data_IF_006668154701
#
_entry.id   IF_006668154701
#
_cell.length_a   1.000
_cell.length_b   1.000
_cell.length_c   1.000
_cell.angle_alpha   90.00
_cell.angle_beta   90.00
_cell.angle_gamma   90.00
#
_symmetry.space_group_name_H-M   'P 1'
#
loop_
_entity.id
_entity.type
_entity.pdbx_description
1 polymer ?
#
# COMPACT_ATOMS: atom_id res chain seq x y z
N UNK A 1 -13.00 8.47 12.71
CA UNK A 1 -11.93 8.58 13.50
C UNK A 1 -11.16 8.10 11.92
N UNK A 2 -9.92 8.75 11.39
CA UNK A 2 -9.12 8.11 10.25
C UNK A 2 -8.43 6.58 10.92
N UNK A 3 -8.55 6.01 10.10
CA UNK A 3 -7.43 4.96 9.85
C UNK A 3 -6.71 4.25 9.09
N UNK A 4 -5.65 3.43 9.05
CA UNK A 4 -4.49 3.33 8.32
C UNK A 4 -4.52 1.80 7.64
N UNK A 5 -4.62 1.35 6.60
CA UNK A 5 -4.52 0.16 5.97
C UNK A 5 -3.50 0.21 5.43
N UNK A 6 -2.64 -1.15 6.99
CA UNK A 6 -1.55 -1.79 6.18
C UNK A 6 -1.76 -2.98 5.33
N UNK A 7 -0.95 -2.93 4.46
CA UNK A 7 -1.50 -4.68 3.79
C UNK A 7 0.13 -4.67 3.26
N UNK A 8 0.49 -6.44 3.82
CA UNK A 8 1.65 -6.64 3.03
C UNK A 8 1.63 -7.91 1.64
N UNK A 9 2.62 -7.60 1.23
CA UNK A 9 2.54 -8.45 0.22
C UNK A 9 3.46 -9.24 0.08
N UNK A 10 3.33 -10.84 -0.29
CA UNK A 10 4.37 -11.80 -1.10
C UNK A 10 4.42 -11.77 -2.44
N UNK A 11 5.68 -11.44 -2.65
CA UNK A 11 5.92 -11.16 -4.25
C UNK A 11 7.24 -12.01 -4.38
N UNK A 12 7.32 -12.69 -5.22
CA UNK A 12 8.32 -14.21 -5.97
C UNK A 12 9.02 -12.97 -6.78
N UNK A 13 10.86 -13.53 -6.49
CA UNK A 13 11.40 -12.81 -7.30
C UNK A 13 11.37 -12.61 -8.81
N UNK A 14 11.29 -11.57 -9.38
CA UNK A 14 11.50 -11.73 -10.94
C UNK A 14 9.56 -11.00 -11.52
N UNK A 15 8.89 -11.07 -10.06
CA UNK A 15 7.67 -10.62 -10.78
C UNK A 15 7.38 -9.42 -10.06
N UNK A 16 8.46 -8.26 -9.98
CA UNK A 16 8.34 -7.34 -9.06
C UNK A 16 7.26 -6.27 -10.44
N UNK A 17 7.30 -6.49 -11.64
CA UNK A 17 6.65 -5.84 -12.74
C UNK A 17 5.29 -5.64 -12.96
N UNK A 18 4.80 -7.56 -12.93
CA UNK A 18 3.59 -7.60 -13.06
C UNK A 18 2.94 -7.20 -11.55
N UNK A 19 3.42 -7.35 -10.60
CA UNK A 19 2.98 -6.77 -9.48
C UNK A 19 2.38 -5.33 -9.35
N UNK A 20 3.66 -4.68 -10.03
CA UNK A 20 3.55 -3.38 -9.38
C UNK A 20 2.33 -2.83 -11.18
N UNK A 21 2.37 -3.51 -11.92
CA UNK A 21 1.00 -3.24 -13.08
C UNK A 21 -0.40 -3.36 -12.13
N UNK A 22 -0.52 -4.62 -11.14
CA UNK A 22 -1.59 -4.99 -10.54
C UNK A 22 -2.19 -4.10 -9.03
N UNK A 23 -0.95 -3.39 -8.63
CA UNK A 23 -1.18 -2.66 -7.62
C UNK A 23 -1.50 -1.21 -7.99
N UNK A 24 -0.82 -0.63 -9.18
CA UNK A 24 -1.01 0.41 -9.59
C UNK A 24 -2.79 0.51 -10.10
N UNK A 25 -3.22 -0.46 -11.05
CA UNK A 25 -4.61 -0.32 -11.20
C UNK A 25 -5.77 -0.30 -9.55
N UNK A 26 -5.07 -1.19 -9.08
CA UNK A 26 -6.27 -1.40 -8.10
C UNK A 26 -6.21 -0.03 -7.11
N UNK A 27 -5.07 0.58 -6.93
CA UNK A 27 -4.91 2.02 -6.42
C UNK A 27 -5.78 3.12 -6.96
N UNK A 28 -5.74 3.01 -8.16
CA UNK A 28 -6.18 4.22 -8.90
C UNK A 28 -7.56 3.46 -9.34
N UNK A 29 -8.06 2.90 -8.39
CA UNK A 29 -9.44 2.80 -8.69
C UNK A 29 -9.59 3.45 -7.43
N UNK A 30 -9.10 3.26 -6.26
CA UNK A 30 -9.45 3.52 -4.90
C UNK A 30 -9.14 4.54 -4.45
N UNK A 31 -8.11 5.95 -5.07
CA UNK A 31 -7.66 6.84 -5.65
C UNK A 31 -9.48 7.69 -5.74
N UNK A 32 -10.20 7.26 -6.05
CA UNK A 32 -11.47 8.20 -6.56
C UNK A 32 -12.59 7.71 -5.47
N UNK A 33 -12.39 6.89 -4.84
CA UNK A 33 -13.41 6.68 -3.46
C UNK A 33 -13.46 8.20 -2.43
N UNK A 34 -14.71 7.58 -2.09
CA UNK A 34 -14.68 8.61 -0.99
C UNK A 34 -14.18 8.20 0.06
N UNK A 35 -13.65 9.97 1.12
CA UNK A 35 -12.26 9.50 2.32
C UNK A 35 -11.31 8.29 2.32
N UNK A 36 -10.71 8.29 1.00
CA UNK A 36 -9.34 8.13 0.66
C UNK A 36 -8.64 9.05 0.84
N UNK A 37 -7.18 9.23 1.21
CA UNK A 37 -6.33 10.34 1.80
C UNK A 37 -5.06 9.77 1.04
N UNK A 38 -4.73 8.77 0.82
CA UNK A 38 -3.40 8.86 -0.17
C UNK A 38 -3.08 7.00 0.39
N UNK A 39 -1.76 6.85 -0.39
CA UNK A 39 -1.03 5.98 0.17
C UNK A 39 0.52 6.17 -0.31
N UNK A 40 1.56 4.92 0.31
CA UNK A 40 2.71 4.68 -0.16
C UNK A 40 2.78 3.51 -0.13
N UNK A 41 3.65 2.82 -1.57
CA UNK A 41 4.04 1.55 -1.24
C UNK A 41 5.68 1.78 -0.82
N UNK A 42 5.56 1.09 -0.09
CA UNK A 42 7.71 0.43 0.59
C UNK A 42 7.83 -0.79 -0.01
N UNK A 43 9.10 -0.59 -0.30
CA UNK A 43 10.18 -1.85 -0.55
C UNK A 43 10.75 -2.41 0.40
N UNK A 44 11.10 -3.40 0.73
CA UNK A 44 12.18 -4.03 1.54
C UNK A 44 13.40 -3.59 1.17
N UNK A 45 14.88 -3.21 1.72
CA UNK A 45 16.15 -3.21 1.24
C UNK A 45 16.34 -4.79 1.17
N UNK A 46 15.93 -5.37 2.06
CA UNK A 46 16.71 -7.00 2.51
C UNK A 46 15.66 -7.73 1.34
N UNK A 47 16.80 -8.70 0.44
CA UNK A 47 16.13 -8.93 -0.64
C UNK A 47 14.78 -10.22 -0.59
N UNK A 48 15.63 -11.09 0.34
CA UNK A 48 14.58 -12.00 0.77
C UNK A 48 13.96 -11.92 2.16
N UNK A 49 13.64 -10.71 2.47
CA UNK A 49 12.11 -10.33 3.25
C UNK A 49 11.01 -11.05 2.51
N UNK A 50 10.31 -12.20 4.10
CA UNK A 50 9.00 -12.24 3.44
C UNK A 50 8.03 -11.34 2.54
N UNK A 51 7.35 -10.38 3.37
CA UNK A 51 7.09 -8.91 2.82
C UNK A 51 8.00 -8.17 1.99
N UNK A 52 8.27 -8.56 0.68
CA UNK A 52 8.75 -7.78 0.07
C UNK A 52 8.19 -5.74 -0.42
N UNK A 53 6.86 -6.34 -0.26
CA UNK A 53 6.27 -4.91 -0.09
C UNK A 53 4.97 -4.80 0.87
N UNK A 54 5.09 -3.10 1.10
CA UNK A 54 4.06 -2.78 1.99
C UNK A 54 3.17 -1.59 1.27
N UNK A 55 1.99 -1.70 1.14
CA UNK A 55 1.59 -0.39 0.97
C UNK A 55 0.91 -0.03 2.30
N UNK A 56 0.80 1.40 2.46
CA UNK A 56 0.27 2.04 3.39
C UNK A 56 -0.99 2.90 3.22
N UNK A 57 -2.26 2.75 3.69
CA UNK A 57 -2.76 3.87 2.57
C UNK A 57 -3.93 3.98 3.86
N UNK A 58 -4.08 5.50 3.85
CA UNK A 58 -4.95 7.03 4.77
C UNK A 58 -5.95 6.84 4.74
N UNK A 59 -7.11 6.62 5.00
CA UNK A 59 -8.65 6.58 4.85
C UNK A 59 -9.10 7.57 6.03
N UNK A 60 -10.48 8.03 5.58
CA UNK A 60 -11.03 9.00 6.89
C UNK A 60 -12.03 8.74 7.73
N UNK A 61 -12.40 6.94 7.34
CA UNK A 61 -12.61 5.68 8.34
C UNK A 61 -12.83 4.89 7.46
N UNK A 62 -13.21 3.77 8.56
CA UNK A 62 -13.05 2.22 8.52
C UNK A 62 -14.42 2.45 7.59
N UNK A 63 -15.46 3.28 8.03
CA UNK A 63 -16.89 2.85 6.91
C UNK A 63 -16.66 3.50 5.70
N UNK A 64 -15.65 4.60 5.37
CA UNK A 64 -15.61 4.70 3.74
C UNK A 64 -14.53 3.81 3.30
N UNK A 65 -13.37 3.05 3.78
CA UNK A 65 -12.62 1.99 3.24
C UNK A 65 -13.60 0.76 2.78
N UNK A 66 -14.73 0.21 4.07
CA UNK A 66 -15.52 -0.48 3.53
C UNK A 66 -16.45 -0.72 2.54
N UNK A 67 -16.93 0.48 2.01
CA UNK A 67 -17.62 1.70 0.93
C UNK A 67 -17.28 1.32 -0.11
N UNK A 68 -15.91 1.49 0.04
CA UNK A 68 -14.30 1.41 -1.36
C UNK A 68 -14.50 0.18 -1.83
N UNK A 69 -14.84 -0.85 -1.18
CA UNK A 69 -14.48 -2.08 -1.23
C UNK A 69 -15.64 -2.49 -2.06
N UNK A 70 -16.52 -2.29 -2.74
CA UNK A 70 -17.45 -2.05 -3.81
C UNK A 70 -17.24 -3.45 -4.59
N UNK A 71 -18.62 -3.58 -5.82
CA UNK A 71 -18.63 -4.33 -6.52
C UNK A 71 -17.26 -4.30 -7.99
N UNK A 72 -16.86 -3.32 -8.28
CA UNK A 72 -16.16 -3.10 -9.20
C UNK A 72 -14.39 -2.76 -8.31
N UNK A 73 -14.54 -2.50 -6.85
CA UNK A 73 -13.17 -3.49 -6.62
C UNK A 73 -12.59 -4.41 -6.20
N UNK A 74 -13.95 -5.18 -5.98
CA UNK A 74 -13.60 -7.18 -5.90
C UNK A 74 -13.63 -7.52 -7.35
N UNK A 75 -14.26 -7.31 -8.50
CA UNK A 75 -14.18 -7.60 -9.88
C UNK A 75 -12.68 -7.24 -10.39
N UNK A 76 -12.32 -5.93 -10.14
CA UNK A 76 -10.70 -5.37 -10.06
C UNK A 76 -9.50 -6.54 -9.37
N UNK A 77 -9.96 -6.52 -8.31
CA UNK A 77 -9.02 -7.81 -6.83
C UNK A 77 -8.76 -8.77 -7.90
N UNK A 78 -10.09 -9.69 -7.98
CA UNK A 78 -10.72 -10.99 -8.78
C UNK A 78 -9.56 -11.15 -10.15
N UNK A 79 -9.77 -10.48 -10.59
CA UNK A 79 -8.68 -10.47 -11.90
C UNK A 79 -7.47 -11.07 -12.09
N UNK A 80 -6.68 -10.75 -10.49
CA UNK A 80 -5.26 -10.85 -10.08
C UNK A 80 -4.85 -11.32 -9.20
N UNK A 81 -6.04 -11.61 -8.19
CA UNK A 81 -5.97 -11.91 -6.92
C UNK A 81 -4.79 -13.94 -6.85
N UNK A 82 -5.11 -14.45 -7.23
CA UNK A 82 -4.47 -15.59 -7.32
C UNK A 82 -2.83 -15.38 -7.50
N UNK A 83 -2.33 -14.19 -7.95
CA UNK A 83 -1.02 -13.82 -8.15
C UNK A 83 -0.31 -13.99 -7.07
N UNK A 84 -0.68 -13.00 -6.12
CA UNK A 84 0.08 -12.08 -4.64
C UNK A 84 -0.67 -12.87 -3.49
N UNK A 85 0.41 -13.12 -2.57
CA UNK A 85 -0.59 -13.30 -1.26
C UNK A 85 -0.75 -12.19 -0.45
N UNK A 86 -1.44 -11.82 0.04
CA UNK A 86 -1.67 -10.24 0.47
C UNK A 86 -2.60 -10.56 2.22
N UNK A 87 -1.85 -9.37 3.14
CA UNK A 87 -2.51 -9.47 4.44
C UNK A 87 -3.08 -8.05 4.85
N UNK A 88 -4.06 -7.91 4.40
CA UNK A 88 -4.54 -6.45 4.95
C UNK A 88 -5.24 -6.50 6.42
N UNK A 89 -4.91 -4.84 6.76
CA UNK A 89 -5.91 -5.01 7.92
C UNK A 89 -5.33 -3.55 8.22
N UNK A 90 -6.36 -3.05 9.01
CA UNK A 90 -7.04 -1.79 9.48
C UNK A 90 -6.58 -1.52 10.88
N UNK A 91 -5.64 -0.27 11.33
CA UNK A 91 -4.79 0.29 12.13
C UNK A 91 -4.97 1.69 12.64
N UNK A 92 -4.84 1.82 14.33
CA UNK A 92 -5.44 3.11 14.00
C UNK A 92 -3.90 3.50 14.86
N UNK A 93 -3.55 4.69 14.81
CA UNK A 93 -2.46 5.45 14.82
C UNK A 93 -2.70 5.82 16.55
N UNK A 94 -1.36 4.67 17.37
CA UNK A 94 -1.50 4.36 18.84
C UNK A 94 -0.62 5.69 19.65
N UNK A 95 0.51 6.07 18.34
CA UNK A 95 1.84 6.95 18.88
C UNK A 95 2.34 7.53 17.20
N UNK A 96 2.92 8.90 17.44
CA UNK A 96 3.72 9.33 16.35
C UNK A 96 4.95 10.37 17.05
N UNK A 97 5.85 10.45 16.24
CA UNK A 97 7.57 11.08 16.59
C UNK A 97 7.64 12.02 15.55
N UNK A 98 8.10 12.73 15.95
CA UNK A 98 8.48 13.98 15.32
C UNK A 98 10.26 14.08 15.35
N UNK A 99 11.17 14.11 14.47
CA UNK A 99 12.24 14.61 14.75
C UNK A 99 12.81 15.97 15.47
N UNK A 100 13.49 15.60 16.19
CA UNK A 100 14.18 17.01 17.24
C UNK A 100 14.71 17.66 15.65
N UNK A 101 14.32 19.36 16.13
CA UNK A 101 15.21 20.18 15.87
C UNK A 101 16.58 20.14 15.10
N UNK A 102 16.98 20.13 13.73
CA UNK A 102 18.41 19.88 13.43
C UNK A 102 18.75 18.54 13.29
N UNK A 103 18.07 17.20 12.92
CA UNK A 103 18.21 16.50 12.57
C UNK A 103 18.53 16.14 10.94
N UNK A 104 19.38 15.42 10.63
CA UNK A 104 19.63 16.00 8.99
C UNK A 104 18.92 14.77 8.67
N UNK A 105 18.03 15.15 7.65
CA UNK A 105 17.21 13.62 6.50
C UNK A 105 18.25 13.50 5.78
N UNK A 106 18.45 12.51 5.38
CA UNK A 106 19.58 11.59 4.73
C UNK A 106 18.38 11.43 2.65
N UNK A 107 18.93 11.81 2.31
CA UNK A 107 18.59 11.89 0.70
C UNK A 107 17.74 10.80 0.76
N UNK A 108 15.85 10.56 0.51
CA UNK A 108 15.36 9.49 0.09
C UNK A 108 16.02 8.77 -1.30
N UNK A 109 16.23 7.59 -1.37
CA UNK A 109 16.52 6.60 -2.61
C UNK A 109 15.23 6.74 -3.66
N UNK A 110 16.33 7.16 -4.96
CA UNK A 110 15.36 7.18 -5.80
C UNK A 110 14.34 6.09 -5.98
N UNK A 111 13.29 6.24 -6.60
CA UNK A 111 12.39 5.11 -6.65
C UNK A 111 13.25 4.45 -8.45
N UNK A 112 13.42 3.23 -8.51
CA UNK A 112 13.57 2.83 -9.45
C UNK A 112 12.43 2.42 -10.59
N UNK A 113 12.91 3.78 -11.50
CA UNK A 113 11.67 3.64 -12.93
C UNK A 113 12.02 2.44 -13.60
N UNK A 114 10.55 1.87 -14.18
CA UNK A 114 10.66 0.83 -15.04
C UNK A 114 11.05 1.11 -16.28
N UNK A 115 12.13 -0.06 -16.42
CA UNK A 115 12.84 -0.01 -18.02
C UNK A 115 11.75 -0.19 -18.61
#
# INVERSE_FOLDING_TARGET
MSVTLINRFEVPAGREEEFFQFWRRVNDYMRAKPGYLGHTLHRSLAPDAQFRFINIARWSSALHFEAAHDEGFRSLAAQQAPAFAHYPALYEVVHEGQAASGSVAGEPLPFPHPS
#
